data_IF_662410079826
#
_entry.id   IF_662410079826
#
_cell.length_a   1.000
_cell.length_b   1.000
_cell.length_c   1.000
_cell.angle_alpha   90.00
_cell.angle_beta   90.00
_cell.angle_gamma   90.00
#
_symmetry.space_group_name_H-M   'P 1'
#
loop_
_entity.id
_entity.type
_entity.pdbx_description
1 polymer ?
#
# COMPACT_ATOMS: atom_id res chain seq x y z
N UNK A 1 -18.44 1.80 8.43
CA UNK A 1 -17.14 2.15 7.91
C UNK A 1 -15.84 2.85 9.15
N UNK A 2 -15.14 1.93 8.83
CA UNK A 2 -13.84 2.21 9.63
C UNK A 2 -12.51 3.89 9.39
N UNK A 3 -12.31 4.03 10.45
CA UNK A 3 -11.56 5.49 9.95
C UNK A 3 -9.96 4.51 9.32
N UNK A 4 -9.70 4.62 8.57
CA UNK A 4 -8.20 4.02 8.37
C UNK A 4 -7.41 4.21 8.78
N UNK A 5 -7.62 5.78 9.07
CA UNK A 5 -6.31 6.88 9.06
C UNK A 5 -6.20 6.28 11.02
N UNK A 6 -7.33 5.71 11.59
CA UNK A 6 -6.65 5.05 13.43
C UNK A 6 -5.96 3.92 12.52
N UNK A 7 -6.17 3.30 11.67
CA UNK A 7 -5.09 1.42 12.07
C UNK A 7 -3.51 1.90 11.94
N UNK A 8 -2.86 1.95 12.87
CA UNK A 8 -1.48 1.77 12.94
C UNK A 8 -0.54 0.87 11.57
N UNK A 9 -0.84 -0.24 11.28
CA UNK A 9 -0.81 -0.97 10.26
C UNK A 9 -0.81 0.31 8.51
N UNK A 10 -2.10 0.97 8.41
CA UNK A 10 -2.09 1.84 7.49
C UNK A 10 -0.96 2.84 7.76
N UNK A 11 -0.89 3.23 8.77
CA UNK A 11 0.49 4.45 9.14
C UNK A 11 1.72 4.15 8.46
N UNK A 12 1.72 2.42 9.24
CA UNK A 12 3.25 1.81 8.73
C UNK A 12 3.20 1.71 7.16
N UNK A 13 2.33 1.20 6.83
CA UNK A 13 2.14 0.94 5.20
C UNK A 13 2.72 2.34 3.83
N UNK A 14 1.73 3.70 4.63
CA UNK A 14 2.06 4.50 4.06
C UNK A 14 3.60 5.06 4.48
N UNK A 15 4.44 4.93 5.27
CA UNK A 15 5.43 5.57 5.45
C UNK A 15 6.45 4.75 4.61
N UNK A 16 6.21 3.27 4.73
CA UNK A 16 6.90 2.02 3.37
C UNK A 16 6.88 2.70 2.19
N UNK A 17 5.13 2.73 1.72
CA UNK A 17 5.51 3.87 0.24
C UNK A 17 5.87 5.17 -0.18
N UNK A 18 6.36 5.53 1.09
CA UNK A 18 7.17 7.34 0.96
C UNK A 18 8.75 6.58 1.31
N UNK A 19 9.10 5.64 1.79
CA UNK A 19 10.04 5.13 1.37
C UNK A 19 10.49 4.48 0.49
N UNK A 20 9.99 3.23 -0.20
CA UNK A 20 10.32 2.98 -1.36
C UNK A 20 10.10 4.11 -2.60
N UNK A 21 9.51 5.12 -2.52
CA UNK A 21 9.60 5.85 -3.59
C UNK A 21 11.01 6.97 -3.12
N UNK A 22 11.46 6.85 -1.88
CA UNK A 22 12.49 8.05 -1.75
C UNK A 22 13.57 7.06 -2.49
N UNK A 23 13.10 5.55 -2.43
CA UNK A 23 14.95 4.89 -2.18
C UNK A 23 14.65 4.11 -4.04
N UNK A 24 13.41 4.45 -4.46
CA UNK A 24 13.77 3.83 -5.71
C UNK A 24 13.58 5.46 -6.79
N UNK A 25 13.73 6.83 -6.21
CA UNK A 25 14.75 7.52 -6.97
C UNK A 25 15.80 7.94 -7.34
N UNK A 26 16.46 7.24 -6.95
CA UNK A 26 17.86 6.93 -7.15
C UNK A 26 18.00 5.45 -7.89
N UNK A 27 17.30 4.88 -8.42
CA UNK A 27 17.29 4.00 -9.23
C UNK A 27 17.90 4.24 -10.88
N UNK A 28 18.79 3.63 -11.72
CA UNK A 28 18.71 4.23 -12.97
C UNK A 28 17.48 4.25 -14.01
N UNK A 29 18.00 5.31 -14.82
CA UNK A 29 16.93 5.45 -15.70
C UNK A 29 16.10 4.06 -16.61
N UNK A 30 16.80 3.43 -16.69
CA UNK A 30 16.35 1.96 -17.43
C UNK A 30 15.74 1.38 -16.82
N UNK A 31 15.26 1.22 -14.96
CA UNK A 31 14.29 0.77 -14.38
C UNK A 31 13.38 1.54 -14.07
N UNK A 32 13.28 2.27 -14.85
CA UNK A 32 11.91 3.38 -14.23
C UNK A 32 10.38 2.95 -14.94
N UNK A 33 10.37 1.74 -16.17
CA UNK A 33 9.70 1.09 -16.22
C UNK A 33 9.44 -0.68 -15.68
N UNK A 34 10.98 -1.12 -15.57
CA UNK A 34 11.42 -2.00 -14.64
C UNK A 34 11.11 -2.36 -13.10
N UNK A 35 11.94 -2.21 -12.90
CA UNK A 35 11.72 -2.38 -10.77
C UNK A 35 11.20 -1.41 -10.23
N UNK A 36 11.44 0.28 -10.37
CA UNK A 36 11.00 0.91 -10.09
C UNK A 36 9.53 1.45 -10.14
N UNK A 37 8.93 0.63 -11.18
CA UNK A 37 7.52 0.51 -11.15
C UNK A 37 6.48 -0.24 -10.43
N UNK A 38 6.98 -1.63 -10.53
CA UNK A 38 6.93 -2.52 -9.82
C UNK A 38 6.74 -2.30 -8.34
N UNK A 39 7.65 -2.23 -8.09
CA UNK A 39 8.10 -1.66 -6.90
C UNK A 39 6.84 -0.56 -5.66
N UNK A 40 6.71 0.17 -6.67
CA UNK A 40 6.07 1.91 -6.59
C UNK A 40 4.83 1.45 -6.18
N UNK A 41 4.02 0.60 -7.14
CA UNK A 41 2.74 -0.44 -7.37
C UNK A 41 2.50 -1.31 -6.78
N UNK A 42 3.50 -2.02 -6.20
CA UNK A 42 2.84 -2.96 -5.01
C UNK A 42 2.92 -2.81 -3.76
N UNK A 43 4.15 -1.21 -3.60
CA UNK A 43 4.20 -0.86 -1.89
C UNK A 43 2.95 0.05 -2.11
N UNK A 44 2.45 0.84 -3.00
CA UNK A 44 1.46 1.77 -3.18
C UNK A 44 -0.11 0.99 -2.96
N UNK A 45 -0.15 -0.40 -3.35
CA UNK A 45 -1.52 -0.99 -2.59
C UNK A 45 -1.83 -1.61 -1.47
N UNK A 46 -0.54 -1.72 -0.75
CA UNK A 46 -0.76 -2.15 0.91
C UNK A 46 -1.60 -1.01 1.39
N UNK A 47 -1.53 0.45 1.26
CA UNK A 47 -2.00 1.29 2.21
C UNK A 47 -3.90 1.70 1.67
N UNK A 48 -4.02 1.29 0.24
CA UNK A 48 -4.83 1.28 -0.71
C UNK A 48 -5.85 -0.01 -0.61
N UNK A 49 -5.62 -0.65 -0.33
CA UNK A 49 -6.26 -2.15 0.22
C UNK A 49 -6.29 -2.34 1.70
N UNK A 50 -6.09 -1.66 2.61
CA UNK A 50 -6.56 -1.46 3.76
C UNK A 50 -7.53 -0.32 4.27
N UNK A 51 -7.17 0.75 3.45
CA UNK A 51 -8.11 1.97 3.11
C UNK A 51 -9.69 1.71 2.44
N UNK A 52 -9.47 0.61 1.54
CA UNK A 52 -10.88 0.31 0.65
C UNK A 52 -11.24 -0.68 1.59
N UNK A 53 -10.44 -1.43 2.15
CA UNK A 53 -11.44 -3.12 3.34
C UNK A 53 -12.32 -2.06 4.08
N UNK A 54 -11.22 -1.25 4.73
CA UNK A 54 -11.99 0.19 5.83
C UNK A 54 -13.35 0.63 5.51
N UNK A 55 -13.64 0.88 3.81
CA UNK A 55 -14.96 1.27 3.65
C UNK A 55 -16.04 0.58 3.06
N UNK A 56 -15.61 -1.03 3.32
CA UNK A 56 -16.47 -2.35 3.05
C UNK A 56 -17.26 -2.49 4.17
N UNK A 57 -18.81 -2.80 4.20
CA UNK A 57 -19.48 -3.19 5.02
C UNK A 57 -18.93 -4.93 5.51
N UNK A 58 -18.75 -5.23 6.72
CA UNK A 58 -18.54 -6.71 6.99
C UNK A 58 -17.31 -6.77 7.19
N UNK A 59 -16.77 -7.49 9.03
CA UNK A 59 -15.57 -8.29 8.71
C UNK A 59 -15.01 -9.33 7.52
N UNK A 60 -15.56 -9.66 7.01
CA UNK A 60 -15.19 -10.91 6.02
C UNK A 60 -14.24 -10.20 4.57
N UNK A 61 -15.41 -9.32 4.51
CA UNK A 61 -14.84 -8.06 3.02
C UNK A 61 -13.60 -7.51 3.89
N UNK A 62 -13.49 -6.86 4.78
CA UNK A 62 -12.11 -6.19 5.58
C UNK A 62 -11.18 -7.37 5.43
N UNK A 63 -11.20 -8.35 5.99
CA UNK A 63 -10.05 -9.48 5.74
C UNK A 63 -9.89 -10.26 4.85
N UNK A 64 -10.45 -9.91 3.22
CA UNK A 64 -10.36 -10.18 2.25
C UNK A 64 -9.47 -9.17 1.88
N UNK A 65 -9.38 -7.78 2.04
CA UNK A 65 -8.89 -7.00 1.32
C UNK A 65 -7.48 -7.16 2.35
N UNK A 66 -7.33 -7.31 3.33
CA UNK A 66 -6.23 -7.44 4.38
C UNK A 66 -5.29 -8.53 3.88
N UNK A 67 -5.90 -9.10 3.24
CA UNK A 67 -5.37 -10.71 2.52
C UNK A 67 -4.76 -10.27 1.25
N UNK A 68 -5.62 -9.40 0.47
CA UNK A 68 -4.55 -8.83 -1.06
C UNK A 68 -3.90 -7.72 -0.56
N UNK A 69 -3.23 -7.43 0.59
CA UNK A 69 -2.77 -6.64 1.05
C UNK A 69 -1.53 -6.99 1.56
N UNK A 70 -1.37 -8.32 2.25
CA UNK A 70 -0.30 -9.12 2.64
C UNK A 70 0.58 -9.54 1.60
#
# INVERSE_FOLDING_TARGET
>A
MRNFRELKVWDKSHKLVLSVYRTTARFPQQEQYGLTSQLRRASSSIPTNIAEGCGRNGNREFSHFLQIAL
#
